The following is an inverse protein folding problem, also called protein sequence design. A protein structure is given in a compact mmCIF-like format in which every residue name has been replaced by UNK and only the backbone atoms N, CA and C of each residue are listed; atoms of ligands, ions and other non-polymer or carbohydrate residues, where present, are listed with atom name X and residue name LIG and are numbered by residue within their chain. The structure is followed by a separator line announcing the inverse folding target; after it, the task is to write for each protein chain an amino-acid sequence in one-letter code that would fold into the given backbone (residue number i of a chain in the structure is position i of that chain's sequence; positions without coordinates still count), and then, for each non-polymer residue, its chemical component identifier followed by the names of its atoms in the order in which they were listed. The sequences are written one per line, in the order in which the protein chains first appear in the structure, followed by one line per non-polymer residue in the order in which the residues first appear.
data_IF_665275787620
#
_entry.id   IF_665275787620
#
_cell.length_a   1.000
_cell.length_b   1.000
_cell.length_c   1.000
_cell.angle_alpha   90.00
_cell.angle_beta   90.00
_cell.angle_gamma   90.00
#
_symmetry.space_group_name_H-M   'P 1'
#
loop_
_entity.id
_entity.type
_entity.pdbx_description
1 polymer ?
#
# COMPACT_ATOMS: atom_id res chain seq x y z
N UNK A 1 26.13 13.78 -25.03
CA UNK A 1 25.95 12.34 -24.33
C UNK A 1 26.36 12.12 -23.21
N UNK A 2 25.44 12.53 -21.93
CA UNK A 2 26.03 12.47 -20.37
C UNK A 2 26.42 11.37 -19.75
N UNK A 3 25.80 10.29 -20.55
CA UNK A 3 25.83 8.83 -19.99
C UNK A 3 27.56 8.55 -20.53
N UNK A 4 27.90 7.84 -19.29
CA UNK A 4 29.38 6.98 -19.58
C UNK A 4 29.15 5.28 -20.10
N UNK A 5 27.92 4.82 -19.35
CA UNK A 5 27.44 3.70 -19.67
C UNK A 5 25.79 3.46 -19.10
N UNK A 6 25.62 2.60 -20.01
CA UNK A 6 23.89 2.20 -20.11
C UNK A 6 23.74 1.08 -19.91
N UNK A 7 23.02 -0.06 -20.04
CA UNK A 7 22.47 -0.75 -20.04
C UNK A 7 21.34 -1.51 -19.54
N UNK A 8 20.40 -2.65 -19.76
CA UNK A 8 18.96 -2.77 -19.15
C UNK A 8 18.43 -3.44 -19.72
N UNK A 9 17.53 -4.26 -19.07
CA UNK A 9 16.10 -4.97 -19.55
C UNK A 9 14.82 -4.32 -19.31
N UNK A 10 13.57 -5.12 -19.79
CA UNK A 10 12.31 -4.13 -19.70
C UNK A 10 12.14 -3.61 -18.20
N UNK A 11 12.51 -4.57 -17.17
CA UNK A 11 12.64 -4.56 -15.81
C UNK A 11 13.39 -3.33 -14.85
N UNK A 12 14.33 -3.39 -15.67
CA UNK A 12 15.53 -2.80 -14.82
C UNK A 12 17.00 -2.26 -15.88
N UNK A 13 17.01 -0.86 -15.55
CA UNK A 13 18.01 -0.31 -16.50
C UNK A 13 19.04 0.11 -15.26
N UNK A 14 20.71 -0.26 -15.53
CA UNK A 14 21.56 0.40 -14.87
C UNK A 14 22.59 1.51 -15.70
N UNK A 15 23.55 2.45 -14.90
CA UNK A 15 23.81 3.66 -15.99
C UNK A 15 24.99 4.04 -15.29
N UNK A 16 26.00 5.24 -15.58
CA UNK A 16 27.31 5.30 -15.17
C UNK A 16 26.70 6.79 -15.95
N UNK A 17 27.53 8.20 -14.71
CA UNK A 17 27.00 9.57 -14.97
C UNK A 17 27.98 10.29 -14.54
N UNK A 18 28.72 11.02 -14.79
CA UNK A 18 29.58 11.97 -13.45
C UNK A 18 28.51 12.47 -13.07
N UNK A 19 29.22 13.05 -11.60
CA UNK A 19 28.08 13.70 -10.50
C UNK A 19 27.67 14.98 -10.47
N UNK A 20 28.84 15.81 -11.78
CA UNK A 20 28.77 17.12 -12.17
C UNK A 20 27.26 16.82 -13.21
N UNK A 21 27.04 16.20 -13.53
CA UNK A 21 25.85 15.84 -14.79
C UNK A 21 24.43 14.68 -14.06
N UNK A 22 24.15 15.09 -12.51
CA UNK A 22 23.08 13.87 -12.43
C UNK A 22 22.24 14.82 -12.47
N UNK A 23 22.26 16.06 -11.71
CA UNK A 23 21.38 17.30 -11.97
C UNK A 23 20.49 17.41 -13.90
N UNK A 24 21.31 17.24 -14.24
CA UNK A 24 20.58 17.23 -16.13
C UNK A 24 20.17 15.89 -16.67
N UNK A 25 20.80 14.68 -15.68
CA UNK A 25 20.32 13.34 -15.69
C UNK A 25 18.83 13.47 -15.66
N UNK A 26 18.18 14.33 -14.30
CA UNK A 26 17.65 14.23 -13.17
C UNK A 26 16.21 14.61 -14.24
N UNK A 27 16.60 15.83 -14.50
CA UNK A 27 15.65 16.79 -15.60
C UNK A 27 15.58 15.98 -16.45
N UNK A 28 16.55 15.60 -17.64
CA UNK A 28 16.04 14.84 -18.76
C UNK A 28 15.46 13.69 -18.77
N UNK A 29 15.18 12.79 -17.60
CA UNK A 29 14.03 11.70 -17.65
C UNK A 29 13.17 12.16 -16.70
N UNK A 30 12.55 13.51 -15.99
CA UNK A 30 11.98 13.89 -15.64
C UNK A 30 10.73 14.51 -17.31
N UNK A 31 11.38 15.53 -17.90
CA UNK A 31 11.04 15.80 -18.98
C UNK A 31 10.51 14.90 -20.26
N UNK A 32 11.11 13.87 -19.49
CA UNK A 32 11.08 12.83 -20.69
C UNK A 32 9.70 12.25 -20.25
N UNK A 33 9.51 11.36 -18.79
CA UNK A 33 8.94 10.67 -18.25
C UNK A 33 6.87 11.65 -18.66
N UNK A 34 7.22 13.28 -18.37
CA UNK A 34 6.50 14.09 -18.32
C UNK A 34 5.67 14.31 -20.14
N UNK A 35 6.49 13.60 -20.84
CA UNK A 35 6.16 14.01 -22.31
C UNK A 35 5.42 12.18 -22.54
N UNK A 36 6.01 11.13 -22.37
CA UNK A 36 5.88 10.18 -23.06
C UNK A 36 4.86 9.07 -22.11
N UNK A 37 4.98 9.29 -20.60
CA UNK A 37 4.08 8.95 -19.69
C UNK A 37 3.20 10.46 -18.51
N UNK A 38 2.53 10.61 -19.44
CA UNK A 38 1.33 11.80 -18.82
C UNK A 38 0.36 11.47 -17.61
N UNK A 39 0.35 10.05 -17.62
CA UNK A 39 -0.69 9.84 -16.71
C UNK A 39 -0.02 8.58 -16.22
N UNK A 40 0.83 8.34 -15.07
CA UNK A 40 1.17 7.32 -14.03
C UNK A 40 0.29 6.85 -13.79
N UNK A 41 0.33 5.03 -13.99
CA UNK A 41 -0.99 5.01 -13.56
C UNK A 41 -0.15 3.73 -12.62
N UNK A 42 -0.35 3.79 -11.30
CA UNK A 42 -0.34 2.67 -10.74
C UNK A 42 -1.00 1.04 -11.15
N UNK A 43 -0.51 0.18 -11.07
CA UNK A 43 -0.91 -0.82 -11.55
C UNK A 43 -1.73 -1.59 -10.59
N UNK A 44 -2.70 -2.06 -10.57
CA UNK A 44 -3.71 -3.11 -9.45
C UNK A 44 -2.69 -4.08 -9.00
N UNK A 45 -2.98 -3.70 -7.41
CA UNK A 45 -2.43 -4.86 -6.85
C UNK A 45 -3.35 -6.40 -6.57
N UNK A 46 -2.92 -6.89 -7.22
CA UNK A 46 -3.59 -8.54 -7.33
C UNK A 46 -3.34 -9.20 -6.10
N UNK A 47 -4.74 -9.35 -5.81
CA UNK A 47 -4.99 -9.69 -4.24
C UNK A 47 -5.16 -11.56 -4.35
N UNK A 48 -4.99 -12.54 -3.41
CA UNK A 48 -5.25 -14.43 -3.97
C UNK A 48 -6.91 -14.25 -3.18
N UNK A 49 -7.04 -13.73 -1.91
CA UNK A 49 -8.06 -14.47 -0.98
C UNK A 49 -8.00 -13.08 0.12
N UNK A 50 -9.98 -12.99 -0.10
CA UNK A 50 -10.20 -12.51 1.37
C UNK A 50 -10.44 -13.26 2.60
N UNK A 51 -9.64 -12.29 3.80
CA UNK A 51 -9.52 -13.49 4.86
C UNK A 51 -10.14 -12.90 6.00
N UNK A 52 -10.57 -13.36 6.95
CA UNK A 52 -11.06 -12.48 8.22
C UNK A 52 -10.20 -13.23 9.75
N UNK A 53 -9.44 -12.23 10.55
CA UNK A 53 -8.53 -13.06 11.39
C UNK A 53 -9.36 -13.83 12.27
N UNK A 54 -10.47 -14.15 12.65
CA UNK A 54 -11.19 -15.09 13.63
C UNK A 54 -11.18 -16.63 12.92
N UNK A 55 -11.06 -16.70 11.82
CA UNK A 55 -10.97 -17.86 10.65
C UNK A 55 -9.24 -18.45 10.53
N UNK A 56 -8.24 -17.40 10.72
CA UNK A 56 -7.23 -17.98 10.34
C UNK A 56 -6.50 -18.77 11.82
N UNK A 57 -5.19 -19.56 11.66
CA UNK A 57 -4.59 -20.57 12.43
C UNK A 57 -3.34 -20.26 12.19
N UNK A 58 -2.25 -20.57 13.35
CA UNK A 58 -1.29 -20.95 12.96
C UNK A 58 -0.73 -22.14 11.93
N UNK A 59 -1.27 -23.24 11.97
CA UNK A 59 -1.35 -24.58 11.15
C UNK A 59 -1.80 -23.82 10.23
N UNK A 60 -3.09 -23.27 9.62
CA UNK A 60 -3.50 -23.01 8.04
C UNK A 60 -2.22 -21.78 7.47
N UNK A 61 -1.75 -21.01 8.02
CA UNK A 61 -0.31 -20.07 7.61
C UNK A 61 0.65 -20.90 7.50
N UNK A 62 1.29 -21.72 8.29
CA UNK A 62 2.21 -22.68 8.03
C UNK A 62 1.87 -23.22 6.95
N UNK A 63 0.63 -23.88 6.76
CA UNK A 63 0.88 -24.67 5.32
C UNK A 63 1.03 -24.05 4.66
N UNK A 64 0.86 -22.22 3.44
CA UNK A 64 1.39 -21.52 2.95
C UNK A 64 2.99 -21.81 2.56
N UNK A 65 3.63 -22.38 3.44
CA UNK A 65 4.91 -22.84 3.10
C UNK A 65 5.32 -24.21 1.83
N UNK A 66 3.92 -24.62 1.94
CA UNK A 66 3.91 -25.52 1.24
C UNK A 66 4.07 -24.99 -0.48
N UNK A 67 3.62 -23.88 -0.32
CA UNK A 67 3.60 -23.81 -2.12
C UNK A 67 4.95 -22.79 -2.56
N UNK A 68 5.88 -22.75 -1.39
CA UNK A 68 7.12 -22.40 -1.92
C UNK A 68 8.12 -23.33 -2.30
N UNK A 69 8.95 -22.79 -3.36
CA UNK A 69 9.80 -21.19 -3.03
C UNK A 69 9.05 -20.44 -3.84
N UNK A 70 9.08 -19.40 -3.29
CA UNK A 70 8.11 -17.82 -3.79
C UNK A 70 9.09 -17.20 -4.61
N UNK A 71 9.24 -16.59 -5.65
CA UNK A 71 9.82 -16.12 -6.21
C UNK A 71 9.04 -15.16 -7.99
N UNK A 72 9.37 -14.56 -8.89
CA UNK A 72 9.02 -13.92 -9.57
C UNK A 72 7.64 -14.51 -10.61
N UNK A 73 8.20 -16.15 -10.66
CA UNK A 73 7.22 -16.61 -11.54
C UNK A 73 6.19 -17.56 -10.23
N UNK A 74 6.37 -16.98 -8.92
CA UNK A 74 5.64 -17.73 -8.09
C UNK A 74 5.61 -17.15 -6.96
N UNK A 75 4.15 -15.51 -6.85
CA UNK A 75 4.84 -14.44 -5.90
C UNK A 75 3.90 -15.29 -4.66
N UNK A 76 4.18 -14.76 -3.08
CA UNK A 76 3.89 -15.16 -1.98
C UNK A 76 2.34 -14.27 -2.02
N UNK A 77 2.01 -15.14 -1.31
CA UNK A 77 0.01 -15.01 -1.60
C UNK A 77 -0.48 -13.66 -0.53
N UNK A 78 -1.13 -12.85 -1.26
CA UNK A 78 -1.12 -11.55 -0.79
C UNK A 78 -2.86 -11.81 -0.41
N UNK A 79 -3.12 -11.52 0.80
CA UNK A 79 -4.29 -11.41 1.41
C UNK A 79 -4.93 -10.35 1.67
N UNK A 80 -6.43 -10.11 2.08
CA UNK A 80 -6.83 -8.66 2.12
C UNK A 80 -8.13 -9.21 3.56
N UNK A 81 -7.79 -8.21 4.75
CA UNK A 81 -8.26 -8.15 5.37
C UNK A 81 -9.22 -6.84 5.48
N UNK A 82 -10.49 -6.85 5.35
CA UNK A 82 -11.79 -6.02 4.65
C UNK A 82 -12.28 -5.60 6.14
N UNK A 83 -12.40 -4.14 6.19
CA UNK A 83 -12.86 -3.54 7.81
C UNK A 83 -12.04 -3.96 8.78
N UNK A 84 -10.84 -3.84 8.91
CA UNK A 84 -10.31 -4.09 9.63
C UNK A 84 -9.85 -2.65 10.59
N UNK A 85 -10.08 -3.04 11.96
CA UNK A 85 -9.75 -1.54 12.55
C UNK A 85 -8.15 -0.91 13.17
N UNK A 86 -7.24 -0.59 12.79
CA UNK A 86 -6.40 -0.11 13.36
C UNK A 86 -6.34 0.23 15.19
N UNK A 87 -5.68 -0.86 16.00
CA UNK A 87 -5.71 -0.42 17.62
C UNK A 87 -4.22 0.09 17.79
N UNK A 88 -3.31 0.15 16.83
CA UNK A 88 -2.36 0.81 17.45
C UNK A 88 -1.42 1.35 16.03
N UNK A 89 -0.39 2.15 16.12
CA UNK A 89 0.89 2.36 15.36
C UNK A 89 2.06 2.24 16.19
N UNK A 90 2.94 1.22 16.33
CA UNK A 90 4.47 1.38 16.90
C UNK A 90 5.36 1.73 16.19
N UNK A 91 6.41 2.12 16.45
CA UNK A 91 8.04 1.93 16.16
C UNK A 91 8.39 1.08 16.92
N UNK A 92 9.62 0.83 15.53
CA UNK A 92 10.34 -0.62 15.85
C UNK A 92 11.88 0.18 16.14
N UNK A 93 12.13 -0.66 17.06
CA UNK A 93 13.85 -0.10 17.85
C UNK A 93 14.64 -0.02 16.53
N UNK A 94 15.23 0.46 16.07
CA UNK A 94 16.65 0.91 14.84
C UNK A 94 15.28 1.41 13.63
N UNK A 95 14.22 1.70 13.59
CA UNK A 95 13.14 2.18 12.86
C UNK A 95 13.26 2.83 11.60
N UNK A 96 13.49 1.87 10.55
CA UNK A 96 13.14 2.48 9.28
C UNK A 96 11.97 2.09 8.93
N UNK A 97 11.21 1.32 9.92
CA UNK A 97 9.61 0.90 9.55
C UNK A 97 8.46 0.68 10.62
N UNK A 98 7.51 0.59 10.34
CA UNK A 98 6.40 0.34 11.59
C UNK A 98 5.63 -0.56 11.71
N UNK A 99 5.14 -0.61 13.21
CA UNK A 99 4.46 -2.00 13.15
C UNK A 99 2.91 -1.36 13.62
N UNK A 100 1.88 -1.91 12.60
CA UNK A 100 0.38 -1.84 13.39
C UNK A 100 0.18 -3.11 13.76
N UNK A 101 -0.95 -2.63 14.86
CA UNK A 101 -2.04 -4.19 14.78
C UNK A 101 -3.24 -3.57 14.55
N UNK A 102 -3.77 -4.47 13.75
CA UNK A 102 -5.07 -4.79 13.15
C UNK A 102 -5.67 -5.85 14.26
N UNK A 103 -7.32 -5.62 14.18
CA UNK A 103 -8.48 -6.41 14.46
C UNK A 103 -9.51 -6.41 13.73
N UNK A 104 -9.62 -7.42 13.34
CA UNK A 104 -10.74 -8.08 13.21
C UNK A 104 -11.88 -8.62 14.18
N UNK A 105 -13.37 -8.79 14.08
CA UNK A 105 -14.19 -9.18 15.46
C UNK A 105 -13.03 -9.09 16.93
N UNK A 106 -13.18 -10.60 17.19
CA UNK A 106 -12.37 -10.82 18.60
C UNK A 106 -10.60 -11.16 17.93
N UNK A 107 -10.12 -11.19 17.17
CA UNK A 107 -8.76 -11.36 16.50
C UNK A 107 -8.05 -10.28 16.12
N UNK A 108 -6.74 -10.13 16.67
CA UNK A 108 -5.83 -8.91 16.11
C UNK A 108 -4.66 -9.75 15.93
N UNK A 109 -4.05 -8.97 14.42
CA UNK A 109 -2.70 -9.39 14.14
C UNK A 109 -1.71 -7.84 14.43
N UNK A 110 -0.40 -8.61 14.96
CA UNK A 110 0.76 -7.66 14.27
C UNK A 110 1.21 -7.52 12.90
N UNK A 111 1.10 -6.75 12.21
CA UNK A 111 1.60 -6.31 10.46
C UNK A 111 2.70 -5.53 10.58
N UNK A 112 3.79 -5.67 10.14
CA UNK A 112 5.06 -4.70 10.10
C UNK A 112 4.91 -4.23 8.53
N UNK A 113 4.86 -2.98 8.85
CA UNK A 113 5.19 -2.02 7.40
C UNK A 113 6.02 -1.33 6.96
N UNK A 114 6.83 -1.88 5.95
CA UNK A 114 8.53 -1.61 5.72
C UNK A 114 8.86 -0.57 4.86
N UNK A 115 9.15 0.73 5.06
CA UNK A 115 9.73 1.67 4.45
C UNK A 115 8.59 2.54 4.82
N UNK A 116 7.81 2.13 5.85
CA UNK A 116 6.69 3.45 6.37
C UNK A 116 7.25 4.17 7.61
N UNK A 117 7.59 5.22 7.67
CA UNK A 117 7.78 5.48 9.55
C UNK A 117 6.45 5.53 10.51
N UNK A 118 6.60 5.82 11.79
CA UNK A 118 5.10 5.82 12.29
C UNK A 118 4.21 7.17 12.23
N UNK A 119 5.29 8.30 12.15
CA UNK A 119 5.26 9.56 12.07
C UNK A 119 3.95 9.56 10.59
N UNK A 120 4.41 9.16 9.79
CA UNK A 120 3.99 8.69 8.19
C UNK A 120 2.57 8.06 8.23
N UNK A 121 2.72 7.48 9.44
CA UNK A 121 1.33 6.35 9.16
C UNK A 121 -0.06 7.08 8.89
N UNK A 122 -0.56 7.10 7.64
CA UNK A 122 -1.91 8.64 7.94
C UNK A 122 -3.45 7.70 8.81
N UNK A 123 -3.13 6.98 9.08
CA UNK A 123 -3.96 6.42 10.17
C UNK A 123 -3.58 6.46 11.92
N UNK A 124 -4.92 6.39 12.68
CA UNK A 124 -4.79 6.80 13.69
C UNK A 124 -5.76 5.50 14.45
N UNK A 125 -5.57 5.06 15.77
CA UNK A 125 -5.79 3.69 16.61
C UNK A 125 -7.51 4.53 16.33
N UNK A 126 -8.69 3.45 16.09
CA UNK A 126 -10.24 3.33 15.83
C UNK A 126 -10.35 3.79 14.36
N UNK A 127 -9.61 4.06 13.92
CA UNK A 127 -9.60 4.02 11.89
C UNK A 127 -10.22 2.85 11.19
N UNK A 128 -10.99 2.60 10.39
CA UNK A 128 -11.41 1.66 9.69
C UNK A 128 -10.62 1.18 8.92
N UNK A 129 -9.79 0.33 7.75
CA UNK A 129 -9.30 -0.08 6.96
C UNK A 129 -9.31 -1.25 6.03
N UNK A 130 -8.92 -1.35 4.59
CA UNK A 130 -8.74 -2.33 3.92
C UNK A 130 -7.12 -2.44 4.08
N UNK A 131 -6.92 -4.22 4.32
CA UNK A 131 -4.95 -4.31 4.46
C UNK A 131 -5.03 -5.26 3.52
N UNK A 132 -4.21 -4.76 2.49
CA UNK A 132 -3.44 -6.18 1.70
C UNK A 132 -2.42 -6.40 2.31
N UNK A 133 -1.73 -7.91 3.01
CA UNK A 133 -0.95 -8.05 3.55
C UNK A 133 -0.52 -9.34 3.42
N UNK A 134 0.78 -9.45 3.46
CA UNK A 134 1.37 -11.47 3.55
C UNK A 134 1.45 -11.72 4.69
N UNK A 135 1.01 -13.09 5.32
CA UNK A 135 1.13 -13.63 6.27
C UNK A 135 1.97 -14.71 6.58
N UNK A 136 2.79 -14.67 7.86
CA UNK A 136 3.72 -15.62 8.37
C UNK A 136 3.15 -16.17 9.68
N UNK A 137 4.17 -16.76 10.13
CA UNK A 137 4.27 -17.55 11.70
C UNK A 137 5.73 -16.75 12.10
N UNK A 138 5.22 -16.22 12.86
CA UNK A 138 6.58 -15.91 13.99
C UNK A 138 6.41 -16.57 15.33
N UNK A 139 7.69 -17.59 15.34
CA UNK A 139 8.01 -18.33 16.48
C UNK A 139 8.32 -17.89 17.93
N UNK A 140 7.36 -17.35 18.60
CA UNK A 140 8.13 -16.66 19.80
C UNK A 140 8.40 -17.13 21.12
N UNK A 141 9.09 -17.31 22.60
CA UNK A 141 9.22 -17.80 23.53
C UNK A 141 8.10 -18.16 23.89
N UNK A 142 7.08 -17.65 24.18
CA UNK A 142 5.45 -17.63 24.38
C UNK A 142 4.87 -18.67 23.56
N UNK A 143 5.05 -19.31 22.56
CA UNK A 143 4.32 -19.31 20.90
C UNK A 143 4.39 -19.38 20.20
N UNK A 144 4.13 -19.50 19.29
CA UNK A 144 3.47 -19.55 17.82
C UNK A 144 2.56 -18.50 17.89
N UNK A 145 2.69 -17.31 16.48
CA UNK A 145 1.91 -16.55 16.59
C UNK A 145 1.66 -15.80 15.22
N UNK A 146 0.74 -15.55 14.30
CA UNK A 146 0.10 -15.08 13.60
C UNK A 146 0.99 -13.83 13.48
N UNK A 147 1.23 -13.61 12.22
CA UNK A 147 2.11 -11.85 11.93
C UNK A 147 2.47 -11.68 10.47
N UNK A 148 2.05 -10.71 9.95
CA UNK A 148 1.89 -10.01 8.83
C UNK A 148 2.48 -8.84 8.32
N UNK A 149 2.81 -8.84 6.85
CA UNK A 149 3.93 -8.06 6.44
C UNK A 149 2.52 -7.00 5.91
N UNK A 150 2.31 -5.45 6.01
CA UNK A 150 1.56 -4.88 5.21
C UNK A 150 1.98 -4.53 3.99
N UNK A 151 1.60 -4.45 3.10
CA UNK A 151 1.94 -4.44 1.76
C UNK A 151 1.10 -3.05 0.73
N UNK A 152 -0.19 -2.78 1.04
CA UNK A 152 -1.11 -1.68 0.91
C UNK A 152 -2.49 -1.54 1.98
N UNK A 153 -2.10 -0.38 2.50
CA UNK A 153 -3.75 0.47 3.20
C UNK A 153 -4.20 0.95 2.50
N UNK A 154 -5.99 0.67 2.54
CA UNK A 154 -6.44 2.22 1.80
C UNK A 154 -7.73 2.13 3.23
N UNK A 155 -8.61 3.65 3.60
CA UNK A 155 -9.80 3.34 4.00
C UNK A 155 -10.66 2.16 3.83
N UNK A 156 -11.03 2.10 4.92
CA UNK A 156 -12.47 0.60 4.64
C UNK A 156 -13.55 1.61 3.83
N UNK A 157 -14.08 0.52 2.91
CA UNK A 157 -15.23 0.26 2.06
C UNK A 157 -14.95 0.81 1.00
N UNK A 158 -13.62 1.73 0.41
CA UNK A 158 -13.53 1.69 -0.64
C UNK A 158 -13.52 0.86 -1.69
N UNK A 159 -13.66 -0.45 -1.44
CA UNK A 159 -14.08 -1.95 -2.26
C UNK A 159 -14.52 -1.88 -3.09
N UNK A 160 -15.03 -0.82 -4.35
CA UNK A 160 -14.65 -1.39 -5.08
C UNK A 160 -13.75 -1.57 -6.25
N UNK A 161 -13.94 -2.43 -7.26
CA UNK A 161 -12.66 -3.05 -8.15
C UNK A 161 -11.58 -1.08 -8.38
N UNK A 162 -10.50 -1.84 -8.93
CA UNK A 162 -9.77 0.04 -8.89
C UNK A 162 -10.75 0.22 -10.61
N UNK A 163 -11.05 -0.97 -11.44
CA UNK A 163 -11.73 -0.33 -12.24
C UNK A 163 -12.76 0.72 -12.31
N UNK A 164 -13.70 0.01 -11.33
CA UNK A 164 -14.79 0.88 -11.35
C UNK A 164 -14.70 1.98 -10.38
N UNK A 165 -13.69 2.27 -9.16
CA UNK A 165 -13.12 3.83 -9.29
C UNK A 165 -12.21 4.58 -9.67
N UNK A 166 -11.71 3.96 -10.71
CA UNK A 166 -11.83 4.79 -12.04
C UNK A 166 -12.36 4.92 -13.26
N UNK A 167 -13.50 4.07 -13.28
CA UNK A 167 -14.15 4.67 -13.96
C UNK A 167 -15.36 5.70 -13.39
N UNK A 168 -15.56 5.93 -12.19
CA UNK A 168 -16.33 6.66 -11.03
C UNK A 168 -15.62 8.29 -11.68
N UNK A 169 -14.30 7.98 -11.23
CA UNK A 169 -13.26 9.50 -11.52
C UNK A 169 -13.12 9.94 -12.65
N UNK A 170 -13.38 9.19 -14.04
CA UNK A 170 -13.61 9.24 -15.26
C UNK A 170 -14.93 10.24 -15.22
N UNK A 171 -16.34 9.70 -15.12
CA UNK A 171 -17.31 9.81 -15.12
C UNK A 171 -17.29 11.26 -14.30
N UNK A 172 -17.28 11.66 -12.95
CA UNK A 172 -16.84 12.86 -12.64
C UNK A 172 -16.17 14.28 -13.26
N UNK A 173 -14.60 13.41 -14.12
CA UNK A 173 -13.98 14.87 -15.20
C UNK A 173 -14.76 15.19 -15.99
N UNK A 174 -15.27 14.06 -16.55
CA UNK A 174 -16.35 14.13 -18.31
C UNK A 174 -17.63 15.11 -17.77
N UNK A 175 -17.79 14.97 -15.90
CA UNK A 175 -18.94 15.63 -16.13
C UNK A 175 -20.45 15.22 -15.95
N UNK A 176 -20.60 13.57 -16.44
CA UNK A 176 -21.44 12.52 -16.16
C UNK A 176 -21.86 12.40 -15.54
N UNK A 177 -23.65 12.72 -15.10
CA UNK A 177 -24.41 12.48 -14.20
C UNK A 177 -23.69 10.59 -13.64
N UNK A 178 -24.07 10.73 -11.96
CA UNK A 178 -23.55 10.19 -11.73
C UNK A 178 -25.25 9.33 -10.70
N UNK A 179 -25.20 7.86 -11.08
CA UNK A 179 -26.53 7.33 -10.34
C UNK A 179 -26.58 7.44 -8.89
N UNK A 180 -28.05 7.05 -8.49
CA UNK A 180 -27.89 7.47 -6.95
C UNK A 180 -26.93 6.30 -5.95
N UNK A 181 -26.84 5.36 -6.40
CA UNK A 181 -25.98 4.30 -5.82
C UNK A 181 -23.95 4.81 -5.75
N UNK A 182 -24.08 5.44 -7.20
CA UNK A 182 -22.82 5.95 -7.41
C UNK A 182 -22.58 7.22 -6.23
N UNK A 183 -23.45 7.90 -6.38
CA UNK A 183 -23.52 9.39 -5.37
C UNK A 183 -23.38 8.66 -4.07
N UNK A 184 -23.74 7.90 -3.54
CA UNK A 184 -23.78 7.18 -2.27
C UNK A 184 -22.50 6.50 -1.81
N UNK A 185 -21.66 5.62 -3.08
CA UNK A 185 -20.39 5.34 -2.88
C UNK A 185 -19.53 6.21 -2.89
N UNK A 186 -19.56 7.26 -3.17
CA UNK A 186 -18.75 8.45 -3.34
C UNK A 186 -18.78 9.62 -1.95
N UNK A 187 -19.74 9.37 -1.17
CA UNK A 187 -20.07 10.33 -0.33
C UNK A 187 -19.16 10.51 0.53
N UNK A 188 -18.16 11.44 1.12
CA UNK A 188 -17.03 11.35 2.12
C UNK A 188 -18.17 11.28 3.58
N UNK A 189 -17.76 10.02 4.06
CA UNK A 189 -17.94 9.53 5.25
C UNK A 189 -16.78 11.18 5.98
N UNK A 190 -17.13 10.96 7.59
CA UNK A 190 -16.61 12.12 8.36
C UNK A 190 -15.29 11.61 8.58
N UNK A 191 -14.91 10.19 8.50
CA UNK A 191 -13.35 9.57 8.27
C UNK A 191 -12.87 10.22 7.57
N UNK A 192 -13.36 9.65 5.78
CA UNK A 192 -13.09 9.92 4.89
C UNK A 192 -12.55 11.49 4.63
N UNK A 193 -13.11 12.74 5.22
CA UNK A 193 -12.38 14.39 5.13
C UNK A 193 -11.20 14.04 6.20
N UNK A 194 -11.44 13.43 7.23
CA UNK A 194 -10.34 13.94 8.21
C UNK A 194 -9.10 13.25 7.89
N UNK A 195 -9.47 12.12 6.94
CA UNK A 195 -7.93 11.57 6.29
C UNK A 195 -7.38 12.38 5.31
N UNK A 196 -8.21 12.70 4.34
CA UNK A 196 -7.78 13.99 3.22
C UNK A 196 -7.28 14.60 3.97
N UNK A 197 -7.64 15.54 4.89
CA UNK A 197 -7.21 16.78 5.71
C UNK A 197 -5.77 16.62 6.30
N UNK A 198 -5.92 15.40 6.86
CA UNK A 198 -4.51 14.67 7.81
C UNK A 198 -3.56 14.49 6.41
N UNK A 199 -3.71 14.10 5.39
CA UNK A 199 -2.83 13.74 3.77
C UNK A 199 -2.50 15.32 3.76
N UNK A 200 -3.48 16.47 3.21
CA UNK A 200 -3.16 17.28 2.86
C UNK A 200 -2.49 18.24 3.76
N UNK A 201 -2.62 18.37 5.17
CA UNK A 201 -1.31 18.43 6.24
C UNK A 201 0.10 18.15 6.32
N UNK A 202 0.14 16.61 5.84
CA UNK A 202 1.46 16.42 5.65
C UNK A 202 2.13 16.54 4.35
N UNK A 203 1.65 16.98 3.11
CA UNK A 203 1.79 17.47 2.21
C UNK A 203 2.35 19.12 2.13
N UNK A 204 1.78 19.55 2.94
CA UNK A 204 2.14 21.46 3.35
C UNK A 204 3.01 21.65 4.07
N UNK A 205 3.48 20.34 4.61
CA UNK A 205 4.69 20.23 5.84
C UNK A 205 6.36 20.16 4.55
N UNK A 206 6.28 19.81 3.76
CA UNK A 206 7.52 18.86 2.62
C UNK A 206 7.16 20.28 1.17
N UNK A 207 6.44 21.07 1.23
CA UNK A 207 6.43 22.11 0.41
C UNK A 207 6.71 23.60 0.49
N UNK A 208 7.43 23.29 2.48
CA UNK A 208 8.40 25.00 2.71
C UNK A 208 9.88 24.38 3.23
N UNK A 209 10.05 23.23 2.96
CA UNK A 209 11.48 23.10 2.99
C UNK A 209 12.13 23.15 1.47
#
# INVERSE_FOLDING_TARGET
DILLRFGGHAMAAGLSVREEDLQTLRQRLNDWAARECPVLRTPPLECDLSVHLDRLTVESVRRLDQLAPYGADNPSPVFVLEMAVVEGVFAVPEGKHCLLRLRQGNSSIYADWFGMHPEQVPYSTGDVVDAAISLSVYDSPRGAQLSGRIIELHPAGLGNTAAEQAALVQALRRGTPLTPEQKESIAPERSHIITVYRELQARRWHAED
#
